data_IF_296590390876
#
_entry.id   IF_296590390876
#
_cell.length_a   1.000
_cell.length_b   1.000
_cell.length_c   1.000
_cell.angle_alpha   90.00
_cell.angle_beta   90.00
_cell.angle_gamma   90.00
#
_symmetry.space_group_name_H-M   'P 1'
#
loop_
_entity.id
_entity.type
_entity.pdbx_description
1 polymer ?
#
# COMPACT_ATOMS: atom_id res chain seq x y z
N UNK A 1 2.32 11.09 5.27
CA UNK A 1 1.21 11.48 5.04
C UNK A 1 0.90 12.67 3.80
N UNK A 2 0.66 13.23 2.82
CA UNK A 2 0.60 13.96 2.02
C UNK A 2 0.01 15.10 2.93
N UNK A 3 0.42 16.44 2.55
CA UNK A 3 0.31 18.06 3.59
C UNK A 3 -1.08 18.53 2.63
N UNK A 4 -1.35 19.30 3.21
CA UNK A 4 -2.25 20.35 2.40
C UNK A 4 -1.61 21.90 1.64
N UNK A 5 -2.08 22.27 0.58
CA UNK A 5 -1.04 23.35 0.20
C UNK A 5 -2.09 24.90 -0.09
N UNK A 6 -1.83 25.96 1.00
CA UNK A 6 -3.06 26.84 1.09
C UNK A 6 -2.23 27.87 -0.42
N UNK A 7 -3.18 28.05 -0.90
CA UNK A 7 -3.27 29.24 -1.99
C UNK A 7 -4.27 30.53 -1.91
N UNK A 8 -3.09 31.51 -1.60
CA UNK A 8 -4.01 32.64 -1.29
C UNK A 8 -4.17 33.94 -2.83
N UNK A 9 -5.27 33.84 -2.86
CA UNK A 9 -5.63 34.90 -4.19
C UNK A 9 -6.12 35.79 -4.20
N UNK A 10 -5.74 37.34 -4.26
CA UNK A 10 -6.13 38.66 -3.85
C UNK A 10 -6.67 38.92 -5.50
N UNK A 11 -8.03 39.27 -5.01
CA UNK A 11 -8.54 40.15 -6.51
C UNK A 11 -9.15 41.48 -5.80
N UNK A 12 -9.18 42.26 -6.53
CA UNK A 12 -9.74 43.63 -6.47
C UNK A 12 -10.92 43.99 -7.23
N UNK A 13 -12.19 44.65 -6.42
CA UNK A 13 -13.41 44.62 -6.98
C UNK A 13 -12.82 45.76 -8.20
N UNK A 14 -13.75 45.61 -9.16
CA UNK A 14 -14.92 44.90 -9.34
C UNK A 14 -15.06 43.52 -9.39
N UNK A 15 -15.60 42.35 -8.45
CA UNK A 15 -15.98 41.27 -8.79
C UNK A 15 -16.96 40.72 -9.94
N UNK A 16 -18.00 41.43 -9.88
CA UNK A 16 -19.09 41.51 -11.17
C UNK A 16 -19.05 42.63 -12.39
N UNK A 17 -19.54 41.87 -13.72
CA UNK A 17 -19.20 42.41 -14.98
C UNK A 17 -19.70 41.94 -16.02
N UNK A 18 -19.57 42.07 -16.68
CA UNK A 18 -20.36 41.44 -18.57
C UNK A 18 -18.57 41.08 -18.67
N UNK A 19 -18.12 40.07 -19.16
CA UNK A 19 -17.42 39.23 -19.51
C UNK A 19 -16.49 39.81 -21.32
N UNK A 20 -15.74 41.21 -21.37
CA UNK A 20 -15.08 41.04 -22.30
C UNK A 20 -13.65 40.71 -22.79
N UNK A 21 -13.17 41.32 -23.52
CA UNK A 21 -11.49 40.67 -24.33
C UNK A 21 -10.51 41.32 -24.04
N UNK A 22 -10.74 41.78 -21.94
CA UNK A 22 -9.44 41.90 -21.22
C UNK A 22 -8.98 40.45 -21.16
N UNK A 23 -7.72 40.84 -21.18
CA UNK A 23 -6.96 39.38 -20.74
C UNK A 23 -6.78 38.60 -21.93
N UNK A 24 -7.63 38.08 -22.75
CA UNK A 24 -7.46 37.16 -23.63
C UNK A 24 -6.18 36.72 -24.39
N UNK A 25 -5.87 38.38 -24.89
CA UNK A 25 -4.53 37.79 -25.66
C UNK A 25 -3.24 37.71 -24.43
N UNK A 26 -3.25 37.75 -23.76
CA UNK A 26 -2.67 37.51 -22.22
C UNK A 26 -2.95 35.87 -21.94
N UNK A 27 -3.73 35.66 -21.77
CA UNK A 27 -4.23 33.94 -21.60
C UNK A 27 -3.82 32.95 -23.08
N UNK A 28 -3.74 33.81 -24.34
CA UNK A 28 -3.92 33.17 -25.58
C UNK A 28 -1.91 32.74 -25.86
N UNK A 29 -1.41 33.67 -24.75
CA UNK A 29 0.20 33.00 -24.70
C UNK A 29 0.82 31.62 -24.43
N UNK A 30 -0.69 30.90 -23.71
CA UNK A 30 -0.24 29.71 -23.46
C UNK A 30 -0.44 28.76 -24.46
N UNK A 31 -0.81 29.45 -25.88
CA UNK A 31 -1.24 28.47 -26.93
C UNK A 31 -2.33 26.74 -27.01
N UNK A 32 -1.59 26.37 -27.53
CA UNK A 32 -2.48 24.90 -27.27
C UNK A 32 -2.38 24.07 -26.32
N UNK A 33 -1.40 24.72 -24.96
CA UNK A 33 -1.95 24.53 -23.95
C UNK A 33 -3.05 24.22 -23.24
N UNK A 34 -4.01 25.06 -23.75
CA UNK A 34 -5.54 24.77 -23.48
C UNK A 34 -5.87 24.18 -23.74
N UNK A 35 -5.32 23.40 -24.58
CA UNK A 35 -5.87 21.68 -25.02
C UNK A 35 -5.08 20.70 -24.66
N UNK A 36 -4.19 20.99 -23.80
CA UNK A 36 -3.49 19.59 -23.81
C UNK A 36 -3.56 19.08 -21.93
N UNK A 37 -3.54 17.67 -22.30
CA UNK A 37 -3.65 16.99 -20.36
C UNK A 37 -2.62 17.13 -19.69
N UNK A 38 -1.61 18.00 -19.68
CA UNK A 38 -0.43 17.77 -18.87
C UNK A 38 0.18 19.48 -18.59
N UNK A 39 0.37 19.35 -17.26
CA UNK A 39 0.79 20.71 -15.99
C UNK A 39 1.79 21.13 -17.31
N UNK A 40 1.31 22.48 -16.92
CA UNK A 40 2.43 23.69 -18.05
C UNK A 40 4.01 23.57 -17.63
N UNK A 41 3.96 22.75 -16.57
CA UNK A 41 5.04 22.71 -15.88
C UNK A 41 5.68 21.32 -15.05
N UNK A 42 6.42 20.35 -15.31
CA UNK A 42 6.62 19.01 -14.73
C UNK A 42 7.76 19.27 -13.82
N UNK A 43 6.96 19.08 -12.65
CA UNK A 43 7.82 18.83 -11.49
C UNK A 43 7.21 18.02 -10.22
N UNK A 44 8.05 16.76 -10.68
CA UNK A 44 7.58 15.42 -9.55
C UNK A 44 8.72 14.76 -9.37
N UNK A 45 9.18 15.19 -8.05
CA UNK A 45 10.14 14.69 -7.45
C UNK A 45 9.69 13.17 -6.83
N UNK A 46 10.41 12.12 -6.82
CA UNK A 46 9.91 10.74 -6.27
C UNK A 46 10.56 11.11 -5.11
N UNK A 47 10.41 10.63 -3.93
CA UNK A 47 10.81 10.46 -2.54
C UNK A 47 10.97 8.94 -2.46
N UNK A 48 11.54 8.28 -2.58
CA UNK A 48 11.64 6.98 -2.53
C UNK A 48 13.17 6.65 -1.47
N UNK A 49 13.17 5.95 -0.23
CA UNK A 49 13.93 5.44 0.30
C UNK A 49 14.69 4.41 -0.54
N UNK A 50 16.49 3.94 -0.26
CA UNK A 50 16.82 3.13 -0.64
C UNK A 50 16.38 1.77 0.16
N UNK A 51 16.53 0.69 -0.72
CA UNK A 51 16.16 -0.92 -0.01
C UNK A 51 17.49 -1.06 0.72
N UNK A 52 17.05 -1.52 2.32
CA UNK A 52 18.17 -1.87 2.93
C UNK A 52 18.79 -3.16 2.88
N UNK A 53 19.99 -2.96 2.39
CA UNK A 53 21.14 -4.35 2.19
C UNK A 53 21.34 -4.94 3.16
N UNK A 54 21.45 -4.95 3.98
CA UNK A 54 21.14 -5.81 5.04
C UNK A 54 20.19 -6.70 6.18
N UNK A 55 19.02 -6.12 4.95
CA UNK A 55 17.88 -6.84 5.52
C UNK A 55 17.62 -8.39 5.64
N UNK A 56 18.62 -9.19 4.68
CA UNK A 56 18.58 -10.29 4.56
C UNK A 56 19.17 -10.73 6.08
N UNK A 57 19.99 -10.73 6.80
CA UNK A 57 20.62 -10.80 7.93
C UNK A 57 19.64 -10.19 9.30
N UNK A 58 18.58 -9.32 9.13
CA UNK A 58 17.63 -8.89 9.93
C UNK A 58 16.46 -9.95 10.04
N UNK A 59 15.66 -10.26 8.88
CA UNK A 59 15.04 -11.38 9.01
C UNK A 59 15.22 -12.40 9.80
N UNK A 60 16.38 -12.88 9.86
CA UNK A 60 16.73 -14.05 10.36
C UNK A 60 16.72 -13.89 12.14
N UNK A 61 16.57 -12.70 12.73
CA UNK A 61 16.37 -12.45 13.86
C UNK A 61 15.07 -12.47 14.28
N UNK A 62 14.84 -13.03 15.97
CA UNK A 62 13.87 -12.54 16.77
C UNK A 62 13.16 -11.44 16.62
N UNK A 63 12.23 -10.76 16.09
CA UNK A 63 11.44 -9.89 16.11
C UNK A 63 10.20 -9.34 15.99
N UNK A 64 9.63 -7.85 15.49
CA UNK A 64 7.94 -8.10 15.70
C UNK A 64 7.72 -6.72 14.81
N UNK A 65 6.31 -7.22 14.32
CA UNK A 65 6.04 -6.33 12.89
C UNK A 65 4.97 -6.00 13.69
N UNK A 66 4.83 -4.26 13.21
CA UNK A 66 3.78 -3.19 14.42
C UNK A 66 2.73 -2.96 12.45
N UNK A 67 1.47 -3.34 12.18
CA UNK A 67 1.10 -3.72 10.78
C UNK A 67 -0.15 -1.86 11.51
N UNK A 68 0.47 -0.89 11.15
CA UNK A 68 -0.50 0.68 11.15
C UNK A 68 -1.23 0.45 9.81
N UNK A 69 -1.99 2.22 9.51
CA UNK A 69 -2.98 2.15 8.46
C UNK A 69 -2.36 2.12 7.18
N UNK A 70 -2.65 1.14 6.55
CA UNK A 70 -2.02 0.63 5.07
C UNK A 70 -3.29 0.58 3.91
N UNK A 71 -3.04 0.35 3.06
CA UNK A 71 -4.12 -0.17 2.12
C UNK A 71 -4.17 -1.68 2.18
N UNK A 72 -5.23 -2.38 1.38
CA UNK A 72 -5.34 -3.89 1.80
C UNK A 72 -4.27 -4.75 0.99
N UNK A 73 -4.18 -4.11 -0.46
CA UNK A 73 -3.26 -4.44 -1.30
C UNK A 73 -1.27 -4.35 -0.45
N UNK A 74 -1.20 -3.08 0.01
CA UNK A 74 -0.02 -2.99 1.18
C UNK A 74 -0.06 -3.98 2.19
N UNK A 75 -0.96 -4.17 2.77
CA UNK A 75 -1.12 -5.59 3.61
C UNK A 75 -0.31 -6.70 3.07
N UNK A 76 -1.29 -7.01 2.24
CA UNK A 76 -0.88 -8.37 1.37
C UNK A 76 0.41 -8.32 1.12
N UNK A 77 1.37 -7.72 1.10
CA UNK A 77 2.74 -7.33 0.15
C UNK A 77 3.59 -7.27 1.39
N UNK A 78 3.33 -6.70 2.55
CA UNK A 78 3.52 -6.61 4.09
C UNK A 78 3.49 -7.72 4.85
N UNK A 79 2.57 -8.95 4.98
CA UNK A 79 2.40 -10.02 5.11
C UNK A 79 3.31 -10.93 4.37
N UNK A 80 4.76 -11.75 4.66
CA UNK A 80 5.41 -12.43 4.59
C UNK A 80 4.22 -13.59 4.43
N UNK A 81 4.30 -14.11 2.66
CA UNK A 81 3.15 -14.62 1.99
C UNK A 81 3.68 -16.05 2.58
N UNK A 82 3.51 -17.03 3.82
CA UNK A 82 3.39 -18.56 3.70
C UNK A 82 3.08 -19.23 5.02
N UNK A 83 1.75 -19.49 5.23
CA UNK A 83 1.71 -20.73 5.79
C UNK A 83 2.70 -21.27 6.72
N UNK A 84 3.38 -21.57 5.80
CA UNK A 84 4.28 -23.03 6.26
C UNK A 84 6.01 -22.51 7.33
N UNK A 85 5.73 -20.68 7.10
CA UNK A 85 7.08 -20.71 7.96
C UNK A 85 6.75 -19.91 9.11
N UNK A 86 5.73 -19.54 10.15
CA UNK A 86 5.15 -18.49 11.11
C UNK A 86 6.09 -19.62 12.27
N UNK A 87 5.78 -21.26 12.00
CA UNK A 87 6.39 -21.75 12.95
C UNK A 87 7.84 -21.83 13.14
N UNK A 88 9.53 -21.59 13.06
CA UNK A 88 10.54 -21.70 12.83
C UNK A 88 11.34 -19.85 12.99
N UNK A 89 10.75 -19.16 13.26
CA UNK A 89 10.88 -17.87 13.41
C UNK A 89 9.87 -16.96 14.43
N UNK A 90 9.80 -17.11 15.60
CA UNK A 90 8.70 -16.93 16.76
C UNK A 90 8.76 -15.36 16.79
N UNK A 91 7.56 -14.98 15.27
CA UNK A 91 7.78 -13.46 14.64
C UNK A 91 6.19 -13.51 14.87
N UNK A 92 5.34 -12.44 16.00
CA UNK A 92 4.62 -11.84 15.97
C UNK A 92 4.06 -10.69 15.61
N UNK A 93 3.09 -10.61 14.92
CA UNK A 93 2.25 -9.80 13.80
C UNK A 93 1.05 -9.38 14.47
N UNK A 94 1.05 -7.97 15.13
CA UNK A 94 -0.07 -6.87 15.88
C UNK A 94 -0.68 -6.25 14.66
N UNK A 95 -1.57 -6.80 14.48
CA UNK A 95 -2.16 -5.70 12.99
C UNK A 95 -3.37 -5.10 14.23
N UNK A 96 -3.54 -3.60 14.13
CA UNK A 96 -4.18 -2.83 14.38
C UNK A 96 -5.76 -2.72 13.38
N UNK A 97 -5.46 -2.45 12.56
CA UNK A 97 -6.48 -2.59 10.85
C UNK A 97 -7.63 -3.80 11.22
N UNK A 98 -9.32 -3.16 10.97
CA UNK A 98 -9.93 -4.70 11.27
C UNK A 98 -10.09 -5.18 9.97
N UNK A 99 -9.60 -4.51 8.37
CA UNK A 99 -9.66 -5.34 7.00
C UNK A 99 -8.39 -6.38 7.09
N UNK A 100 -7.41 -6.04 7.02
CA UNK A 100 -6.17 -6.46 7.29
C UNK A 100 -5.94 -7.58 8.30
N UNK A 101 -6.78 -7.57 9.49
CA UNK A 101 -6.70 -8.59 10.51
C UNK A 101 -8.02 -9.60 9.85
N UNK A 102 -9.04 -9.53 9.25
CA UNK A 102 -9.97 -10.27 8.34
C UNK A 102 -9.22 -11.48 7.55
N UNK A 103 -8.36 -10.29 6.79
CA UNK A 103 -7.23 -11.21 5.71
C UNK A 103 -6.41 -11.98 6.41
N UNK A 104 -5.72 -11.80 7.32
CA UNK A 104 -5.03 -12.51 8.66
C UNK A 104 -5.61 -13.63 9.45
N UNK A 105 -6.36 -13.34 9.93
CA UNK A 105 -7.57 -15.11 10.65
C UNK A 105 -8.09 -15.82 9.26
N UNK A 106 -8.55 -15.00 8.26
CA UNK A 106 -8.96 -15.80 7.07
C UNK A 106 -8.02 -16.95 6.81
N UNK A 107 -6.42 -16.53 6.39
CA UNK A 107 -5.28 -16.50 5.82
C UNK A 107 -4.84 -18.34 6.77
N UNK A 108 -4.35 -17.91 8.17
CA UNK A 108 -4.41 -18.63 9.44
C UNK A 108 -5.39 -19.49 9.76
N UNK A 109 -6.57 -19.95 9.48
CA UNK A 109 -7.65 -20.55 9.62
C UNK A 109 -7.61 -21.65 8.32
N UNK A 110 -7.01 -20.86 7.20
CA UNK A 110 -7.29 -21.79 6.37
C UNK A 110 -5.94 -22.76 6.24
N UNK A 111 -4.75 -22.44 6.66
CA UNK A 111 -3.89 -22.76 6.90
C UNK A 111 -3.79 -23.93 7.93
N UNK A 112 -4.80 -23.56 9.09
CA UNK A 112 -4.77 -24.60 10.02
C UNK A 112 -6.02 -25.67 9.24
N UNK A 113 -6.45 -25.72 8.38
CA UNK A 113 -7.44 -26.79 8.00
C UNK A 113 -6.90 -27.27 7.17
N UNK A 114 -5.93 -26.85 6.64
CA UNK A 114 -5.32 -27.64 5.36
C UNK A 114 -3.83 -28.50 6.35
N UNK A 115 -3.62 -27.94 7.41
CA UNK A 115 -2.38 -29.08 7.95
C UNK A 115 -3.53 -30.10 9.33
N UNK A 116 -4.82 -30.11 9.47
CA UNK A 116 -5.44 -30.80 10.19
C UNK A 116 -5.88 -31.87 8.59
N UNK A 117 -6.18 -31.44 7.43
CA UNK A 117 -6.56 -32.14 6.13
C UNK A 117 -5.04 -33.12 5.86
N UNK A 118 -4.09 -32.53 5.58
CA UNK A 118 -2.54 -32.90 6.32
C UNK A 118 -1.94 -34.06 6.90
N UNK A 119 -2.28 -33.64 8.58
CA UNK A 119 -1.95 -35.18 9.28
C UNK A 119 -3.66 -36.04 9.32
N UNK A 120 -4.99 -35.73 8.78
CA UNK A 120 -6.04 -37.01 8.52
C UNK A 120 -5.39 -37.86 7.84
N UNK A 121 -4.53 -37.40 6.50
CA UNK A 121 -4.27 -37.92 5.24
C UNK A 121 -3.43 -39.04 5.79
N UNK A 122 -2.70 -38.99 6.88
CA UNK A 122 -1.16 -39.22 7.57
C UNK A 122 -1.75 -40.81 7.97
N UNK A 123 -2.88 -40.89 8.58
CA UNK A 123 -3.26 -41.61 9.09
C UNK A 123 -3.76 -43.29 8.99
N UNK A 124 -3.67 -43.27 7.65
CA UNK A 124 -3.89 -44.51 6.42
C UNK A 124 -3.18 -44.91 5.90
N UNK A 125 -1.88 -45.14 6.32
CA UNK A 125 -0.75 -45.80 5.79
C UNK A 125 0.03 -46.74 6.71
N UNK A 126 -0.97 -47.66 7.64
CA UNK A 126 0.27 -48.68 8.51
C UNK A 126 -0.70 -49.71 8.73
N UNK A 127 -0.76 -51.01 7.81
CA UNK A 127 -1.15 -52.34 7.73
C UNK A 127 -1.43 -53.01 6.66
N UNK A 128 -0.17 -53.83 6.31
CA UNK A 128 -0.12 -54.71 5.80
C UNK A 128 0.33 -55.11 4.80
N UNK A 129 1.33 -55.61 3.97
CA UNK A 129 1.32 -57.21 4.00
C UNK A 129 2.99 -57.27 3.27
N UNK A 130 3.18 -58.52 3.44
CA UNK A 130 2.95 -60.11 3.61
C UNK A 130 4.12 -60.14 4.57
#
# INVERSE_FOLDING_TARGET
MRGGVHINCPFAEPLYGEMDDTGLSWQQRLGDWWQDDKPWLREAPRLESEKQRDWFFWRQKRGVVVAGRMSAEEGQKSCPVGANSWLAADWRCAVTNRAAAAVCRSLVRQCQSDQRAAAGANCGATGKQP
#
